data_IF_979336183828
#
_entry.id   IF_979336183828
#
_cell.length_a   1.000
_cell.length_b   1.000
_cell.length_c   1.000
_cell.angle_alpha   90.00
_cell.angle_beta   90.00
_cell.angle_gamma   90.00
#
_symmetry.space_group_name_H-M   'P 1'
#
loop_
_entity.id
_entity.type
_entity.pdbx_description
1 polymer ?
#
# COMPACT_ATOMS: atom_id res chain seq x y z
N UNK A 1 15.46 11.29 -12.06
CA UNK A 1 16.67 10.53 -11.62
C UNK A 1 16.95 9.67 -13.18
N UNK A 2 15.59 9.61 -13.99
CA UNK A 2 15.85 8.90 -15.12
C UNK A 2 16.32 9.48 -16.15
N UNK A 3 16.23 10.85 -16.48
CA UNK A 3 17.10 11.52 -17.44
C UNK A 3 18.48 12.12 -17.11
N UNK A 4 18.85 11.63 -16.27
CA UNK A 4 20.04 11.86 -16.25
C UNK A 4 20.98 11.02 -17.23
N UNK A 5 22.44 11.50 -17.87
CA UNK A 5 23.62 11.04 -18.27
C UNK A 5 23.66 9.39 -17.38
N UNK A 6 23.92 8.75 -17.86
CA UNK A 6 24.60 7.04 -18.07
C UNK A 6 25.68 7.57 -16.86
N UNK A 7 26.94 8.28 -16.79
CA UNK A 7 27.60 7.87 -15.77
C UNK A 7 27.62 8.75 -14.65
N UNK A 8 26.34 9.80 -14.61
CA UNK A 8 25.88 10.36 -13.47
C UNK A 8 24.60 8.87 -12.53
N UNK A 9 24.06 8.22 -13.33
CA UNK A 9 23.52 7.32 -12.99
C UNK A 9 24.63 5.87 -12.07
N UNK A 10 25.38 5.63 -12.86
CA UNK A 10 26.51 4.44 -12.13
C UNK A 10 27.15 5.58 -11.17
N UNK A 11 27.40 6.53 -10.78
CA UNK A 11 28.18 6.76 -9.81
C UNK A 11 26.84 6.87 -8.39
N UNK A 12 26.03 7.49 -8.86
CA UNK A 12 24.78 7.49 -7.88
C UNK A 12 24.82 5.95 -7.64
N UNK A 13 24.20 4.53 -7.61
CA UNK A 13 24.35 3.59 -7.73
C UNK A 13 25.84 3.04 -7.13
N UNK A 14 26.77 3.49 -7.19
CA UNK A 14 27.95 2.99 -7.03
C UNK A 14 27.46 3.16 -5.26
N UNK A 15 27.01 4.06 -4.50
CA UNK A 15 26.71 4.38 -3.27
C UNK A 15 26.40 3.05 -2.61
N UNK A 16 25.76 2.59 -3.67
CA UNK A 16 24.47 1.31 -2.86
C UNK A 16 25.09 0.08 -3.20
N UNK A 17 25.91 -0.22 -4.27
CA UNK A 17 26.73 -1.42 -4.78
C UNK A 17 27.67 -1.92 -4.29
N UNK A 18 27.45 -3.28 -4.46
CA UNK A 18 29.01 -3.54 -3.69
C UNK A 18 29.82 -3.47 -4.81
N UNK A 19 30.95 -3.55 -4.03
CA UNK A 19 32.45 -3.65 -4.51
C UNK A 19 32.80 -5.33 -5.33
N UNK A 20 33.70 -5.39 -6.28
CA UNK A 20 33.80 -6.49 -7.27
C UNK A 20 35.19 -7.17 -6.28
N UNK A 21 34.83 -8.17 -5.79
CA UNK A 21 36.09 -8.95 -5.04
C UNK A 21 36.26 -8.74 -4.08
N UNK A 22 35.34 -8.01 -2.80
CA UNK A 22 35.38 -7.43 -1.40
C UNK A 22 34.16 -7.24 -0.99
N UNK A 23 33.78 -7.38 0.41
CA UNK A 23 32.48 -7.10 0.78
C UNK A 23 31.89 -5.46 1.17
N UNK A 24 32.56 -4.97 0.77
CA UNK A 24 32.44 -3.29 0.50
C UNK A 24 30.98 -3.38 -0.78
N UNK A 25 30.03 -2.78 0.72
CA UNK A 25 28.65 -2.20 0.11
C UNK A 25 27.98 -1.37 -0.78
N UNK A 26 29.06 -0.51 -0.87
CA UNK A 26 28.79 1.00 -1.29
C UNK A 26 30.32 1.62 -1.40
N UNK A 27 30.32 2.58 -2.54
CA UNK A 27 31.35 3.33 -2.67
C UNK A 27 30.84 4.64 -2.22
N UNK A 28 32.01 4.93 -0.96
CA UNK A 28 32.29 6.69 -0.78
C UNK A 28 33.11 7.06 -0.95
N UNK A 29 33.35 8.47 -1.41
CA UNK A 29 34.03 9.12 -1.55
C UNK A 29 35.17 9.43 -0.36
N UNK A 30 36.68 9.05 -0.87
CA UNK A 30 37.86 9.28 0.41
C UNK A 30 37.54 10.99 0.35
N UNK A 31 37.90 11.47 1.47
CA UNK A 31 37.30 12.86 1.81
C UNK A 31 38.52 13.30 1.36
N UNK A 32 38.58 14.44 -0.03
CA UNK A 32 39.40 15.33 -0.08
C UNK A 32 40.42 16.31 0.97
N UNK A 33 41.20 16.60 0.90
CA UNK A 33 41.69 17.39 1.90
C UNK A 33 41.31 19.11 0.60
N UNK A 34 41.07 19.98 2.28
CA UNK A 34 40.04 21.30 1.66
C UNK A 34 40.46 22.37 0.39
N UNK A 35 41.97 21.93 -0.15
CA UNK A 35 42.53 22.34 -1.23
C UNK A 35 42.56 22.04 -2.60
N UNK A 36 41.39 21.42 -3.27
CA UNK A 36 41.38 20.88 -4.45
C UNK A 36 39.86 21.51 -5.67
N UNK A 37 40.19 22.58 -5.89
CA UNK A 37 39.07 23.11 -6.87
C UNK A 37 38.84 22.72 -7.98
N UNK A 38 38.82 20.71 -7.93
CA UNK A 38 38.18 20.32 -9.57
C UNK A 38 37.43 18.99 -8.76
N UNK A 39 36.06 19.34 -8.37
CA UNK A 39 35.25 18.27 -7.54
C UNK A 39 34.50 17.14 -8.86
N UNK A 40 35.70 16.82 -9.80
CA UNK A 40 35.13 16.01 -10.75
C UNK A 40 35.28 14.55 -10.25
N UNK A 41 34.63 13.53 -9.71
CA UNK A 41 34.74 12.31 -9.13
C UNK A 41 35.63 11.47 -10.55
N UNK A 42 36.44 11.08 -10.50
CA UNK A 42 37.11 9.86 -12.02
C UNK A 42 36.85 8.33 -11.24
N UNK A 43 36.49 7.04 -12.37
CA UNK A 43 36.68 5.89 -12.42
C UNK A 43 37.86 5.23 -11.33
N UNK A 44 38.79 6.17 -11.23
CA UNK A 44 40.09 5.51 -10.45
C UNK A 44 40.17 6.52 -8.91
N UNK A 45 38.94 7.14 -8.27
CA UNK A 45 39.01 7.75 -7.21
C UNK A 45 38.58 6.26 -5.86
N UNK A 46 39.74 6.39 -5.14
CA UNK A 46 39.47 5.53 -4.45
C UNK A 46 38.20 5.41 -3.22
N UNK A 47 37.80 3.98 -2.78
CA UNK A 47 36.42 3.84 -2.30
C UNK A 47 37.54 4.36 -0.85
N UNK A 48 36.64 5.19 0.02
CA UNK A 48 36.62 5.15 1.31
C UNK A 48 37.05 4.07 2.52
N UNK A 49 35.59 3.30 2.13
CA UNK A 49 36.31 2.06 2.99
C UNK A 49 36.91 0.89 2.59
N UNK A 50 37.12 0.69 1.20
CA UNK A 50 37.75 -0.85 0.66
C UNK A 50 38.95 -0.09 0.19
N UNK A 51 39.75 0.96 0.00
CA UNK A 51 40.01 1.60 -0.92
C UNK A 51 40.28 0.88 -2.25
N UNK A 52 39.73 0.25 -2.97
CA UNK A 52 39.17 0.16 -4.15
C UNK A 52 38.76 1.31 -5.31
N UNK A 53 39.30 1.04 -6.54
CA UNK A 53 38.73 2.33 -7.13
C UNK A 53 37.05 2.46 -7.71
N UNK A 54 36.82 3.57 -8.15
CA UNK A 54 35.11 3.51 -8.15
C UNK A 54 35.02 2.68 -9.14
N UNK A 55 35.83 2.12 -10.09
CA UNK A 55 35.56 1.69 -11.35
C UNK A 55 35.09 0.00 -10.77
N UNK A 56 35.23 -0.53 -9.60
CA UNK A 56 35.13 -1.71 -9.02
C UNK A 56 33.95 -1.95 -8.52
N UNK A 57 33.03 -0.70 -8.45
CA UNK A 57 32.37 -0.39 -7.82
C UNK A 57 31.13 -0.37 -8.91
N UNK A 58 31.40 -0.18 -10.29
CA UNK A 58 30.31 0.22 -11.19
C UNK A 58 30.69 -1.28 -12.37
N UNK A 59 31.82 -2.30 -12.24
CA UNK A 59 31.95 -2.87 -12.80
C UNK A 59 30.47 -3.96 -13.21
N UNK A 60 29.66 -4.41 -12.16
CA UNK A 60 28.88 -4.98 -12.52
C UNK A 60 27.25 -4.23 -13.04
N UNK A 61 27.56 -2.83 -13.26
CA UNK A 61 26.05 -1.80 -13.50
C UNK A 61 26.89 -1.46 -14.30
N UNK A 62 27.59 -1.02 -14.91
CA UNK A 62 28.49 -0.76 -16.23
C UNK A 62 27.85 -1.61 -17.55
N UNK A 63 27.67 -2.82 -17.58
CA UNK A 63 27.22 -3.69 -19.04
C UNK A 63 25.73 -3.59 -18.98
N UNK A 64 25.01 -3.31 -17.99
CA UNK A 64 23.67 -2.95 -17.28
C UNK A 64 22.61 -2.16 -18.93
N UNK A 65 21.64 -2.52 -19.01
CA UNK A 65 20.27 -1.47 -20.05
C UNK A 65 20.18 -1.01 -18.92
N UNK A 66 20.19 0.64 -19.81
CA UNK A 66 19.39 2.14 -19.10
C UNK A 66 18.29 1.78 -18.21
N UNK A 67 17.43 0.86 -18.51
CA UNK A 67 16.09 0.51 -18.18
C UNK A 67 16.23 -0.52 -16.58
N UNK A 68 17.43 -1.06 -16.69
CA UNK A 68 17.73 -1.23 -15.36
C UNK A 68 18.50 -0.78 -14.51
N UNK A 69 19.30 0.34 -14.85
CA UNK A 69 19.48 1.38 -13.97
C UNK A 69 18.97 1.99 -13.49
N UNK A 70 17.70 2.44 -14.11
CA UNK A 70 16.44 3.47 -13.47
C UNK A 70 15.95 2.56 -12.58
N UNK A 71 15.24 1.27 -12.91
CA UNK A 71 14.48 0.61 -11.87
C UNK A 71 15.67 0.35 -10.52
N UNK A 72 17.34 0.35 -10.74
CA UNK A 72 17.82 0.39 -9.52
C UNK A 72 17.89 1.69 -8.58
N UNK A 73 17.98 2.86 -9.96
CA UNK A 73 17.61 4.44 -9.42
C UNK A 73 16.41 4.46 -8.27
N UNK A 74 15.56 4.19 -9.19
CA UNK A 74 14.12 3.97 -8.04
C UNK A 74 13.83 3.44 -6.97
N UNK A 75 14.40 2.15 -6.64
CA UNK A 75 14.93 1.71 -5.33
C UNK A 75 15.85 2.72 -4.64
N UNK A 76 16.98 3.10 -5.62
CA UNK A 76 17.51 4.14 -4.18
C UNK A 76 16.68 5.06 -3.83
N UNK A 77 15.85 6.06 -4.85
CA UNK A 77 15.02 6.77 -4.24
C UNK A 77 13.80 6.27 -3.46
N UNK A 78 13.49 5.22 -3.72
CA UNK A 78 12.92 4.86 -2.25
C UNK A 78 13.46 4.30 -0.98
N UNK A 79 14.49 3.82 -1.12
CA UNK A 79 15.45 3.68 0.40
C UNK A 79 15.31 5.04 0.66
N UNK A 80 15.54 6.28 0.18
CA UNK A 80 16.08 7.32 0.51
C UNK A 80 14.33 7.97 1.20
N UNK A 81 13.63 8.01 0.89
CA UNK A 81 11.78 8.00 1.37
C UNK A 81 11.99 7.46 2.08
N UNK A 82 12.16 5.94 2.84
CA UNK A 82 11.72 5.22 3.77
C UNK A 82 12.95 5.56 4.60
N UNK A 83 14.42 6.06 4.50
CA UNK A 83 14.94 6.69 5.17
C UNK A 83 14.36 7.92 6.22
N UNK A 84 14.31 8.68 5.29
CA UNK A 84 13.00 10.03 5.86
C UNK A 84 11.86 9.36 6.62
N UNK A 85 11.54 8.49 6.09
CA UNK A 85 10.08 8.06 7.24
C UNK A 85 10.83 7.34 8.37
N UNK A 86 11.57 6.50 8.45
CA UNK A 86 12.42 6.55 10.26
C UNK A 86 12.75 7.15 10.68
N UNK A 87 13.28 8.79 10.17
CA UNK A 87 13.76 9.38 11.38
C UNK A 87 12.39 10.26 11.86
N UNK A 88 11.45 10.48 11.08
CA UNK A 88 10.05 11.57 11.51
C UNK A 88 9.27 10.44 12.09
N UNK A 89 9.21 8.58 12.15
CA UNK A 89 8.02 7.57 12.83
C UNK A 89 8.43 7.72 14.36
N UNK A 90 7.94 7.93 15.42
CA UNK A 90 7.88 7.88 16.50
C UNK A 90 7.36 6.22 17.31
N UNK A 91 6.08 5.81 16.48
CA UNK A 91 5.59 3.88 16.86
C UNK A 91 6.69 3.31 16.67
N UNK A 92 7.06 2.65 17.60
CA UNK A 92 8.08 1.83 17.37
C UNK A 92 8.06 0.46 16.43
N UNK A 93 6.41 -0.15 16.52
CA UNK A 93 5.97 -1.09 15.56
C UNK A 93 6.01 -0.59 14.13
N UNK A 94 5.64 0.28 14.08
CA UNK A 94 5.59 1.37 12.32
C UNK A 94 7.63 1.25 11.89
N UNK A 95 8.30 1.52 12.99
CA UNK A 95 9.52 2.09 12.67
C UNK A 95 10.10 0.65 12.14
N UNK A 96 10.13 -0.47 13.22
CA UNK A 96 10.30 -1.58 12.97
C UNK A 96 10.15 -2.10 11.40
N UNK A 97 9.18 -1.78 10.93
CA UNK A 97 8.37 -2.11 9.23
C UNK A 97 9.38 -1.85 8.53
N UNK A 98 9.13 -0.14 8.58
CA UNK A 98 10.21 0.90 7.54
C UNK A 98 11.32 0.29 8.16
N UNK A 99 12.39 0.05 8.69
CA UNK A 99 13.49 -0.45 8.90
C UNK A 99 13.89 -1.82 8.33
N UNK A 100 13.20 -2.89 8.14
CA UNK A 100 12.89 -4.06 7.30
C UNK A 100 12.98 -3.65 6.20
N UNK A 101 11.97 -3.07 5.73
CA UNK A 101 11.95 -2.40 4.00
C UNK A 101 13.42 -1.80 3.84
N UNK A 102 13.62 -0.84 4.67
CA UNK A 102 15.17 0.00 3.93
C UNK A 102 16.02 -1.14 3.80
N UNK A 103 16.13 -2.27 5.08
CA UNK A 103 17.11 -3.28 4.51
C UNK A 103 16.62 -3.87 3.25
N UNK A 104 15.71 -4.43 3.10
CA UNK A 104 15.14 -5.27 2.26
C UNK A 104 15.76 -5.00 0.71
N UNK A 105 15.12 -3.37 0.71
CA UNK A 105 15.50 -2.53 -0.64
C UNK A 105 16.97 -2.28 -0.80
N UNK A 106 18.16 -1.95 0.17
CA UNK A 106 19.48 -2.12 -0.15
C UNK A 106 19.79 -3.29 -0.58
N UNK A 107 19.46 -4.48 0.56
CA UNK A 107 19.68 -6.04 -0.14
C UNK A 107 19.56 -6.03 -1.67
N UNK A 108 18.62 -5.89 -2.33
CA UNK A 108 17.74 -6.06 -3.88
C UNK A 108 18.68 -5.34 -4.52
N UNK A 109 19.34 -3.73 -4.20
CA UNK A 109 19.73 -3.25 -4.49
C UNK A 109 21.26 -3.65 -5.21
N UNK A 110 21.86 -4.18 -3.69
CA UNK A 110 23.39 -5.13 -4.14
C UNK A 110 22.97 -6.11 -5.18
N UNK A 111 22.09 -6.83 -4.97
CA UNK A 111 22.19 -8.32 -5.57
C UNK A 111 21.28 -7.90 -6.92
N UNK A 112 21.07 -6.56 -7.47
CA UNK A 112 20.08 -6.65 -8.54
C UNK A 112 19.17 -7.61 -8.60
N UNK A 113 18.17 -7.14 -7.93
CA UNK A 113 17.16 -8.06 -7.81
C UNK A 113 15.93 -7.36 -7.62
N UNK A 114 14.37 -7.85 -7.82
CA UNK A 114 13.35 -7.32 -7.39
C UNK A 114 12.97 -7.37 -6.11
N UNK A 115 12.46 -6.44 -5.10
CA UNK A 115 12.07 -6.91 -3.33
C UNK A 115 10.80 -7.69 -3.71
N UNK A 116 11.09 -8.73 -3.00
CA UNK A 116 10.12 -9.60 -2.82
C UNK A 116 10.02 -10.01 -1.29
N UNK A 117 8.77 -9.57 -0.35
CA UNK A 117 8.44 -9.47 1.32
C UNK A 117 8.41 -10.84 1.05
N UNK A 118 9.19 -11.49 1.60
CA UNK A 118 9.07 -13.16 2.33
C UNK A 118 9.05 -13.00 3.78
N UNK A 119 8.42 -14.61 4.19
CA UNK A 119 8.45 -14.69 5.49
C UNK A 119 6.81 -15.10 6.07
N UNK A 120 6.98 -15.29 7.82
CA UNK A 120 5.63 -15.16 8.41
C UNK A 120 4.43 -14.74 8.38
N UNK A 121 4.78 -13.38 7.47
CA UNK A 121 3.26 -12.75 7.34
C UNK A 121 2.36 -12.95 6.18
N UNK A 122 3.13 -13.95 5.55
CA UNK A 122 2.12 -15.14 3.94
C UNK A 122 2.03 -13.43 2.87
N UNK A 123 1.50 -14.31 1.86
CA UNK A 123 1.36 -13.15 0.65
C UNK A 123 -0.62 -13.13 0.33
N UNK A 124 -0.84 -11.66 -0.17
CA UNK A 124 -1.78 -11.61 -0.31
C UNK A 124 -2.45 -12.51 -1.70
N UNK A 125 -4.06 -12.69 -1.60
CA UNK A 125 -5.25 -12.63 -0.07
C UNK A 125 -4.76 -13.07 0.80
N UNK A 126 -5.18 -12.40 2.12
CA UNK A 126 -5.25 -12.41 3.09
C UNK A 126 -6.31 -13.28 3.88
N UNK A 127 -7.80 -12.51 3.66
CA UNK A 127 -8.71 -13.40 3.72
C UNK A 127 -9.67 -13.43 2.41
N UNK A 128 -10.62 -14.22 2.35
CA UNK A 128 -11.72 -14.31 1.39
C UNK A 128 -12.88 -14.74 2.26
N UNK A 129 -13.63 -14.01 2.00
CA UNK A 129 -13.99 -12.64 1.25
C UNK A 129 -13.22 -11.38 1.55
N UNK A 130 -13.22 -10.67 0.89
CA UNK A 130 -12.27 -9.54 1.00
C UNK A 130 -13.46 -8.74 1.32
N UNK A 131 -12.89 -7.35 1.96
CA UNK A 131 -13.66 -6.31 2.35
C UNK A 131 -14.69 -5.25 0.71
N UNK A 132 -14.06 -5.56 -0.19
CA UNK A 132 -14.64 -5.68 -1.30
C UNK A 132 -15.92 -6.01 -2.36
N UNK A 133 -15.45 -7.46 -1.51
CA UNK A 133 -16.64 -8.54 -1.89
C UNK A 133 -17.80 -8.37 -0.88
N UNK A 134 -17.01 -8.80 0.28
CA UNK A 134 -18.22 -7.81 1.33
C UNK A 134 -19.30 -6.98 1.17
N UNK A 135 -18.59 -5.78 0.88
CA UNK A 135 -19.31 -4.49 0.58
C UNK A 135 -20.84 -4.98 -0.31
N UNK A 136 -20.11 -5.30 -1.58
CA UNK A 136 -21.14 -5.67 -2.62
C UNK A 136 -21.51 -6.67 -2.24
N UNK A 137 -21.75 -7.86 -1.48
CA UNK A 137 -22.35 -8.61 -1.23
C UNK A 137 -23.56 -8.08 -0.33
N UNK A 138 -23.24 -7.14 0.81
CA UNK A 138 -24.04 -6.10 1.31
C UNK A 138 -25.14 -5.38 0.90
N UNK A 139 -24.48 -4.50 -0.61
CA UNK A 139 -25.31 -4.23 -1.32
C UNK A 139 -26.34 -4.55 -1.94
N UNK A 140 -26.10 -6.18 -2.54
CA UNK A 140 -27.07 -6.88 -2.72
C UNK A 140 -28.24 -7.88 -1.61
N UNK A 141 -27.24 -7.38 -0.41
CA UNK A 141 -28.36 -8.02 0.43
C UNK A 141 -29.11 -7.24 1.04
N UNK A 142 -28.97 -6.41 1.29
CA UNK A 142 -29.95 -4.97 1.74
C UNK A 142 -30.84 -4.39 0.59
N UNK A 143 -30.27 -4.15 -0.21
CA UNK A 143 -31.21 -3.10 -1.05
C UNK A 143 -31.22 -3.53 -2.91
N UNK A 144 -31.08 -5.07 -3.00
CA UNK A 144 -31.41 -5.44 -4.10
C UNK A 144 -32.75 -5.44 -4.30
N UNK A 145 -33.71 -5.15 -3.59
CA UNK A 145 -35.24 -5.00 -3.97
C UNK A 145 -35.52 -3.40 -4.20
N UNK A 146 -34.33 -2.62 -3.97
CA UNK A 146 -34.39 -0.99 -4.67
C UNK A 146 -35.16 -1.23 -6.06
N UNK A 147 -35.10 0.39 -6.50
CA UNK A 147 -35.06 0.31 -7.81
C UNK A 147 -33.52 0.66 -8.56
N UNK A 148 -33.52 1.00 -9.57
CA UNK A 148 -32.36 0.97 -10.35
C UNK A 148 -31.51 1.63 -9.88
N UNK A 149 -32.12 3.24 -9.47
CA UNK A 149 -31.63 4.75 -9.15
C UNK A 149 -31.29 4.66 -7.50
N UNK A 150 -32.10 4.06 -6.89
CA UNK A 150 -31.80 3.77 -5.26
C UNK A 150 -30.72 2.86 -5.06
N UNK A 151 -30.92 1.90 -5.63
CA UNK A 151 -29.62 0.44 -5.73
C UNK A 151 -28.00 1.20 -6.10
N UNK A 152 -28.28 1.83 -7.65
CA UNK A 152 -27.15 2.48 -7.88
C UNK A 152 -26.09 3.59 -6.65
N UNK A 153 -27.51 4.23 -5.99
CA UNK A 153 -27.26 5.45 -5.14
C UNK A 153 -26.48 4.60 -3.93
N UNK A 154 -26.84 3.37 -3.44
CA UNK A 154 -26.53 2.52 -2.31
C UNK A 154 -24.79 2.15 -2.51
N UNK A 155 -24.72 1.42 -4.15
CA UNK A 155 -23.58 0.95 -4.58
C UNK A 155 -22.29 2.13 -4.86
N UNK A 156 -22.77 3.22 -4.93
CA UNK A 156 -21.89 4.59 -4.91
C UNK A 156 -21.76 4.32 -4.24
N UNK A 157 -22.21 4.60 -2.78
CA UNK A 157 -22.15 4.76 -1.37
C UNK A 157 -20.94 3.80 -1.14
N UNK A 158 -21.09 2.44 -0.81
CA UNK A 158 -20.14 1.62 -1.02
C UNK A 158 -18.77 1.73 -1.85
N UNK A 159 -18.78 2.32 -2.79
CA UNK A 159 -17.36 2.62 -3.84
C UNK A 159 -16.68 3.28 -2.59
N UNK A 160 -17.74 4.91 -2.59
CA UNK A 160 -16.89 5.95 -1.57
C UNK A 160 -16.56 5.16 -0.50
N UNK A 161 -16.76 4.49 0.53
CA UNK A 161 -16.45 3.76 1.64
C UNK A 161 -15.07 3.32 1.06
N UNK A 162 -15.33 2.33 0.36
CA UNK A 162 -14.01 1.40 -0.39
C UNK A 162 -12.71 2.60 -0.99
N UNK A 163 -13.01 3.25 -1.25
CA UNK A 163 -12.31 4.69 -2.12
C UNK A 163 -11.49 4.72 -0.26
N UNK A 164 -12.26 5.18 0.71
CA UNK A 164 -11.63 6.08 1.73
C UNK A 164 -10.94 5.05 2.37
N UNK A 165 -11.56 3.65 2.74
CA UNK A 165 -10.43 2.58 3.37
C UNK A 165 -8.97 1.97 2.46
N UNK A 166 -9.00 2.60 1.31
CA UNK A 166 -7.68 2.54 0.56
C UNK A 166 -6.87 3.23 0.50
N UNK A 167 -7.22 4.64 0.63
CA UNK A 167 -6.27 5.66 1.27
C UNK A 167 -6.16 6.17 2.73
N UNK A 168 -7.23 5.04 3.60
CA UNK A 168 -7.03 5.42 5.35
C UNK A 168 -5.40 4.85 5.77
N UNK A 169 -5.18 5.74 6.70
CA UNK A 169 -4.01 5.79 7.66
C UNK A 169 -4.66 4.81 9.30
N UNK A 170 -4.30 3.56 8.87
CA UNK A 170 -5.15 2.99 10.32
C UNK A 170 -4.02 3.43 11.29
N UNK A 171 -4.45 3.14 12.73
CA UNK A 171 -4.22 3.61 13.79
C UNK A 171 -2.73 2.85 14.59
N UNK A 172 -1.75 2.98 14.91
CA UNK A 172 -0.56 2.27 14.73
C UNK A 172 -0.92 1.07 16.27
N UNK A 173 -0.33 -0.19 16.57
CA UNK A 173 -0.64 -0.94 17.48
C UNK A 173 -0.47 -0.19 18.52
N UNK A 174 0.26 0.48 18.59
CA UNK A 174 0.64 1.22 20.12
C UNK A 174 -0.90 2.07 20.66
N UNK A 175 -1.51 2.56 19.54
CA UNK A 175 -2.22 3.78 19.45
C UNK A 175 -3.72 2.75 19.76
N UNK A 176 -3.77 2.22 19.11
CA UNK A 176 -5.27 0.86 19.03
C UNK A 176 -5.08 -0.14 20.25
N UNK A 177 -3.56 -0.36 20.98
CA UNK A 177 -3.99 -1.46 22.08
C UNK A 177 -4.61 -0.56 23.27
N UNK A 178 -4.19 0.58 23.46
CA UNK A 178 -5.45 1.35 24.36
C UNK A 178 -7.06 1.31 24.29
N UNK A 179 -7.29 1.22 23.23
CA UNK A 179 -8.45 1.07 23.13
C UNK A 179 -9.60 -0.35 23.14
N UNK A 180 -8.66 -1.68 23.17
CA UNK A 180 -8.76 -2.75 23.21
C UNK A 180 -8.23 -3.68 24.20
N UNK A 181 -8.96 -4.65 24.85
CA UNK A 181 -8.82 -5.37 25.74
C UNK A 181 -8.25 -6.75 25.97
N UNK A 182 -8.28 -7.32 24.69
CA UNK A 182 -7.57 -8.60 25.05
C UNK A 182 -6.23 -8.80 23.98
N UNK A 183 -5.18 -9.67 24.95
CA UNK A 183 -3.86 -9.47 24.08
C UNK A 183 -3.90 -9.96 22.67
N UNK A 184 -4.88 -11.35 22.52
CA UNK A 184 -4.96 -11.72 21.30
C UNK A 184 -5.39 -11.07 19.84
N UNK A 185 -6.12 -9.81 20.34
CA UNK A 185 -6.66 -9.11 19.11
C UNK A 185 -5.46 -7.80 19.10
N UNK A 186 -5.07 -7.44 19.96
CA UNK A 186 -3.72 -6.55 19.75
C UNK A 186 -3.09 -7.51 19.08
N UNK A 187 -2.44 -8.77 19.40
CA UNK A 187 -1.48 -9.43 18.36
C UNK A 187 -1.92 -9.61 17.20
N UNK A 188 -3.02 -10.31 16.67
CA UNK A 188 -3.62 -10.18 15.64
C UNK A 188 -3.67 -9.02 14.82
N UNK A 189 -3.92 -7.99 15.71
CA UNK A 189 -4.48 -6.30 14.99
C UNK A 189 -2.65 -6.16 14.02
N UNK A 190 -1.55 -6.43 14.96
CA UNK A 190 -0.25 -5.96 14.77
C UNK A 190 0.29 -6.54 13.47
N UNK A 191 -0.29 -7.97 13.15
CA UNK A 191 -0.11 -8.91 12.15
C UNK A 191 -0.50 -8.29 11.08
N UNK A 192 -1.84 -7.71 11.04
CA UNK A 192 -2.46 -6.87 10.02
C UNK A 192 -2.08 -5.68 9.71
N UNK A 193 -1.72 -4.93 10.20
CA UNK A 193 -1.56 -3.64 10.44
C UNK A 193 -0.01 -3.81 9.60
N UNK A 194 1.13 -4.70 9.97
CA UNK A 194 2.49 -4.86 9.08
C UNK A 194 1.73 -5.39 7.55
N UNK A 195 1.04 -6.19 7.92
CA UNK A 195 1.00 -6.73 5.98
C UNK A 195 0.20 -5.62 5.62
N UNK A 196 -0.43 -4.60 6.30
CA UNK A 196 -1.48 -3.63 5.44
C UNK A 196 0.02 -2.51 5.27
N UNK A 197 1.13 -2.36 6.35
CA UNK A 197 1.99 -1.47 5.84
C UNK A 197 2.88 -1.42 4.51
N UNK A 198 3.03 -3.08 4.41
CA UNK A 198 4.17 -3.45 3.59
C UNK A 198 3.77 -3.88 2.37
N UNK A 199 2.58 -3.98 2.35
CA UNK A 199 1.78 -4.63 1.23
C UNK A 199 0.84 -3.61 0.05
N UNK A 200 0.15 -2.63 1.02
CA UNK A 200 -1.19 -1.24 0.45
C UNK A 200 -0.33 0.00 1.58
N UNK A 201 0.58 0.33 2.12
CA UNK A 201 0.36 1.90 2.69
C UNK A 201 1.72 2.39 2.45
N UNK A 202 2.66 1.58 2.25
CA UNK A 202 4.50 2.10 2.05
C UNK A 202 4.59 2.14 0.61
N UNK A 203 3.94 0.86 -0.29
CA UNK A 203 3.61 1.14 -1.91
C UNK A 203 2.99 2.40 -2.55
N UNK A 204 2.23 3.30 -2.09
CA UNK A 204 1.98 4.59 -2.57
C UNK A 204 2.90 5.14 -2.45
N UNK A 205 4.09 5.46 -2.00
CA UNK A 205 4.88 5.96 -2.39
C UNK A 205 6.59 5.52 -2.29
N UNK A 206 6.72 4.42 -1.98
CA UNK A 206 7.41 3.40 -2.82
C UNK A 206 7.43 2.39 -4.12
N UNK A 207 7.70 2.61 -5.34
CA UNK A 207 7.09 1.90 -6.97
C UNK A 207 7.82 1.29 -6.89
N UNK A 208 9.35 0.47 -6.62
CA UNK A 208 10.01 -0.99 -5.97
C UNK A 208 8.93 -1.40 -5.90
N UNK A 209 8.16 -1.32 -4.48
CA UNK A 209 7.29 -3.01 -4.02
C UNK A 209 5.59 -2.78 -4.82
N UNK A 210 5.19 -4.29 -4.45
CA UNK A 210 4.09 -4.49 -5.23
C UNK A 210 3.16 -3.47 -4.23
N UNK A 211 2.11 -3.25 -5.38
CA UNK A 211 1.19 -2.23 -4.51
C UNK A 211 -0.37 -3.22 -4.53
N UNK A 212 -1.12 -3.31 -3.39
CA UNK A 212 -2.18 -3.84 -3.37
C UNK A 212 -3.15 -2.96 -2.69
N UNK A 213 -4.60 -3.11 -3.16
CA UNK A 213 -5.45 -2.31 -2.91
C UNK A 213 -5.96 -2.96 -1.24
N UNK A 214 -5.68 -2.13 0.22
CA UNK A 214 -6.92 -2.60 0.99
C UNK A 214 -7.96 -3.56 1.30
N UNK A 215 -8.85 -2.97 0.71
CA UNK A 215 -10.33 -3.66 0.52
C UNK A 215 -10.16 -4.90 -0.48
N UNK A 216 -9.02 -5.10 -1.24
CA UNK A 216 -8.86 -6.37 -2.03
C UNK A 216 -8.66 -7.32 -1.61
N UNK A 217 -7.59 -7.38 -0.72
CA UNK A 217 -6.10 -8.45 0.09
C UNK A 217 -6.63 -8.63 1.35
N UNK A 218 -7.67 -7.90 2.08
CA UNK A 218 -8.21 -7.69 3.20
C UNK A 218 -9.52 -8.30 3.34
N UNK A 219 -10.66 -9.33 4.16
CA UNK A 219 -11.51 -9.40 4.61
C UNK A 219 -12.08 -8.89 5.96
N UNK A 220 -13.08 -9.47 6.31
CA UNK A 220 -13.93 -9.20 7.71
C UNK A 220 -13.23 -8.60 8.75
N UNK A 221 -12.04 -9.58 8.90
CA UNK A 221 -10.69 -9.70 10.04
C UNK A 221 -10.61 -8.42 10.60
N UNK A 222 -10.21 -7.49 9.24
CA UNK A 222 -9.36 -6.33 9.44
C UNK A 222 -10.70 -5.15 9.37
N UNK A 223 -11.35 -5.71 8.81
CA UNK A 223 -12.30 -4.51 9.00
C UNK A 223 -12.79 -4.10 10.62
N UNK A 224 -13.48 -5.60 11.00
CA UNK A 224 -13.27 -5.46 12.07
C UNK A 224 -12.55 -4.67 13.05
N UNK A 225 -11.43 -4.67 13.39
CA UNK A 225 -10.15 -4.30 13.82
C UNK A 225 -10.80 -2.27 13.82
N UNK A 226 -10.61 -1.84 12.36
CA UNK A 226 -10.54 -0.67 12.11
C UNK A 226 -11.87 0.38 11.79
N UNK A 227 -12.89 -0.52 11.99
CA UNK A 227 -14.09 -0.16 11.26
C UNK A 227 -14.77 0.68 11.97
N UNK A 228 -14.54 1.09 13.37
CA UNK A 228 -15.33 1.71 14.19
C UNK A 228 -14.54 3.22 14.31
N UNK A 229 -13.43 3.22 14.63
CA UNK A 229 -12.46 3.99 14.36
C UNK A 229 -12.49 5.26 13.18
N UNK A 230 -12.27 4.16 11.96
CA UNK A 230 -12.27 4.55 10.55
C UNK A 230 -13.96 5.67 9.85
N UNK A 231 -15.27 4.86 10.85
CA UNK A 231 -16.59 5.46 10.78
C UNK A 231 -16.50 6.60 10.72
N UNK A 232 -16.20 7.21 12.49
CA UNK A 232 -15.85 7.95 13.43
C UNK A 232 -15.03 9.19 12.90
N UNK A 233 -14.01 8.58 12.45
CA UNK A 233 -12.82 10.12 11.74
C UNK A 233 -13.50 10.18 10.67
N UNK A 234 -14.22 8.95 9.62
CA UNK A 234 -14.64 9.62 7.91
C UNK A 234 -15.84 10.46 8.74
N UNK A 235 -16.71 10.45 9.04
CA UNK A 235 -17.80 11.21 9.38
C UNK A 235 -17.33 12.56 9.87
N UNK A 236 -16.49 12.63 10.75
CA UNK A 236 -16.17 14.03 11.25
C UNK A 236 -15.43 14.71 10.01
N UNK A 237 -14.48 14.04 9.14
CA UNK A 237 -14.34 15.30 7.92
C UNK A 237 -15.00 15.24 7.19
N UNK A 238 -15.89 14.60 6.86
CA UNK A 238 -17.46 14.51 6.21
C UNK A 238 -17.79 16.40 6.61
N UNK A 239 -18.05 16.35 7.59
CA UNK A 239 -18.49 17.72 8.79
C UNK A 239 -18.14 18.43 8.33
N UNK A 240 -16.68 18.24 8.82
CA UNK A 240 -15.42 19.46 8.70
C UNK A 240 -14.98 19.81 7.77
N UNK A 241 -15.30 19.24 6.36
CA UNK A 241 -15.14 19.67 4.88
C UNK A 241 -16.28 19.80 4.01
N UNK A 242 -17.31 19.76 5.22
CA UNK A 242 -18.79 20.04 4.53
C UNK A 242 -18.83 21.86 3.32
N UNK A 243 -18.39 22.59 3.50
CA UNK A 243 -17.96 23.80 2.62
C UNK A 243 -17.45 22.96 1.41
N UNK A 244 -16.34 22.54 1.36
CA UNK A 244 -15.88 22.29 -0.02
C UNK A 244 -16.69 20.60 -0.05
N UNK A 245 -17.41 19.91 -0.08
CA UNK A 245 -18.80 19.34 -0.74
C UNK A 245 -19.26 19.85 -1.89
N UNK A 246 -19.39 19.57 -3.03
CA UNK A 246 -20.25 19.81 -3.77
C UNK A 246 -21.80 20.16 -3.27
N UNK A 247 -22.63 21.50 -3.85
CA UNK A 247 -24.03 20.83 -2.82
C UNK A 247 -25.24 20.02 -3.11
N UNK A 248 -24.56 19.63 -4.46
CA UNK A 248 -25.54 18.64 -5.20
C UNK A 248 -25.08 17.06 -4.58
N UNK A 249 -24.29 17.20 -3.39
CA UNK A 249 -23.41 15.71 -3.35
C UNK A 249 -23.57 15.92 -1.30
N UNK A 250 -23.88 17.05 -0.85
CA UNK A 250 -24.08 17.44 0.55
C UNK A 250 -25.16 16.36 1.10
N UNK A 251 -25.98 16.12 0.42
CA UNK A 251 -27.44 14.93 0.86
C UNK A 251 -26.65 14.06 1.31
N UNK A 252 -26.33 13.26 0.21
CA UNK A 252 -25.70 11.80 0.28
C UNK A 252 -24.78 11.79 1.07
N UNK A 253 -23.64 12.43 1.29
CA UNK A 253 -22.43 12.45 2.03
C UNK A 253 -23.05 12.39 3.88
N UNK A 254 -23.91 13.51 3.62
CA UNK A 254 -24.03 14.46 5.34
C UNK A 254 -25.12 13.37 5.67
N UNK A 255 -25.83 12.70 4.71
CA UNK A 255 -27.28 12.59 5.60
C UNK A 255 -27.34 10.69 4.81
N UNK A 256 -26.86 10.26 4.00
CA UNK A 256 -27.29 8.95 3.48
C UNK A 256 -25.84 8.18 3.99
N UNK A 257 -24.81 8.38 3.98
CA UNK A 257 -23.27 8.22 4.05
C UNK A 257 -23.77 7.27 5.31
N UNK A 258 -23.76 8.39 6.59
CA UNK A 258 -24.02 7.65 8.09
C UNK A 258 -24.71 6.45 8.51
N UNK A 259 -25.89 6.55 7.57
CA UNK A 259 -26.61 5.67 7.83
C UNK A 259 -26.72 4.21 6.80
N UNK A 260 -25.85 4.44 5.85
CA UNK A 260 -25.23 3.32 5.51
C UNK A 260 -24.22 2.44 6.33
N UNK A 261 -23.61 3.65 6.71
CA UNK A 261 -22.18 2.78 7.77
C UNK A 261 -22.65 2.27 8.70
N UNK A 262 -23.90 2.96 9.53
CA UNK A 262 -24.65 1.97 10.22
C UNK A 262 -25.00 1.10 10.05
N UNK A 263 -25.64 0.41 8.59
CA UNK A 263 -26.33 -0.62 8.55
C UNK A 263 -25.34 -1.40 8.17
N UNK A 264 -24.20 -1.29 7.26
CA UNK A 264 -22.61 -1.72 7.44
C UNK A 264 -22.07 -2.57 8.60
N UNK A 265 -22.45 -2.01 9.51
CA UNK A 265 -21.80 -2.05 10.96
C UNK A 265 -21.95 -2.82 11.04
N UNK A 266 -23.70 -3.44 11.30
CA UNK A 266 -24.29 -4.73 11.63
C UNK A 266 -23.99 -5.60 11.32
N UNK A 267 -24.39 -5.99 9.85
CA UNK A 267 -23.46 -6.96 9.24
C UNK A 267 -21.93 -7.41 9.55
N UNK A 268 -21.04 -6.42 9.60
CA UNK A 268 -19.69 -6.63 10.05
C UNK A 268 -19.21 -7.38 11.60
N UNK A 269 -20.31 -6.93 12.38
CA UNK A 269 -20.12 -7.36 13.73
C UNK A 269 -20.86 -8.91 13.99
N UNK A 270 -22.09 -8.87 13.56
CA UNK A 270 -23.34 -10.14 13.45
C UNK A 270 -22.60 -11.47 13.18
N UNK A 271 -22.42 -12.30 14.29
CA UNK A 271 -21.59 -13.59 13.42
C UNK A 271 -21.80 -14.37 12.41
N UNK A 272 -23.58 -14.75 12.39
CA UNK A 272 -23.82 -15.55 11.28
C UNK A 272 -24.17 -14.05 9.82
N UNK A 273 -23.45 -13.26 9.12
CA UNK A 273 -23.83 -12.39 8.67
C UNK A 273 -23.34 -13.14 7.32
N UNK A 274 -24.74 -13.43 6.29
CA UNK A 274 -24.02 -13.69 5.27
C UNK A 274 -23.21 -13.27 4.50
N UNK A 275 -23.13 -12.14 4.40
CA UNK A 275 -22.55 -11.16 3.20
C UNK A 275 -21.14 -11.72 3.20
N UNK A 276 -20.42 -11.93 4.10
CA UNK A 276 -18.89 -12.61 4.74
C UNK A 276 -19.01 -13.86 4.29
N UNK A 277 -20.08 -15.02 3.73
CA UNK A 277 -19.92 -16.24 3.74
C UNK A 277 -19.46 -16.58 1.67
N UNK A 278 -18.45 -17.25 1.63
CA UNK A 278 -17.65 -17.37 0.30
C UNK A 278 -18.63 -17.93 -0.59
N UNK A 279 -19.96 -18.80 -0.77
CA UNK A 279 -21.18 -19.13 -1.09
C UNK A 279 -21.92 -18.43 -1.04
N UNK A 280 -22.27 -16.89 -0.73
CA UNK A 280 -22.74 -15.93 -0.81
C UNK A 280 -23.64 -15.81 -2.17
N UNK A 281 -24.73 -16.32 -2.64
CA UNK A 281 -25.43 -16.21 -3.56
C UNK A 281 -26.58 -15.57 -3.53
N UNK A 282 -26.54 -14.27 -4.44
CA UNK A 282 -28.25 -14.01 -4.21
C UNK A 282 -28.67 -13.64 -5.77
N UNK A 283 -29.86 -13.75 -5.86
CA UNK A 283 -30.39 -13.24 -7.69
C UNK A 283 -30.12 -11.59 -7.62
N UNK A 284 -29.63 -11.66 -8.90
CA UNK A 284 -29.03 -10.09 -9.24
C UNK A 284 -30.49 -9.54 -9.53
N UNK A 285 -30.52 -8.34 -8.70
CA UNK A 285 -31.95 -7.31 -8.86
C UNK A 285 -32.63 -7.84 -10.42
N UNK A 286 -33.63 -7.34 -10.87
CA UNK A 286 -34.45 -7.48 -12.02
C UNK A 286 -33.57 -7.05 -12.90
N UNK A 287 -33.46 -5.81 -12.87
CA UNK A 287 -32.59 -4.71 -13.97
C UNK A 287 -31.18 -5.03 -14.16
N UNK A 288 -30.06 -5.80 -13.38
CA UNK A 288 -28.90 -6.38 -13.41
C UNK A 288 -29.03 -7.43 -14.26
N UNK A 289 -30.57 -8.50 -14.07
CA UNK A 289 -30.79 -9.76 -14.95
C UNK A 289 -30.73 -9.49 -16.25
N UNK A 290 -31.30 -8.58 -16.39
CA UNK A 290 -31.74 -7.76 -17.74
C UNK A 290 -30.85 -7.36 -18.73
N UNK A 291 -29.76 -6.30 -17.51
CA UNK A 291 -28.43 -5.96 -18.21
C UNK A 291 -27.60 -7.32 -18.90
N UNK A 292 -27.47 -8.44 -18.08
CA UNK A 292 -26.71 -9.50 -18.05
C UNK A 292 -27.24 -10.42 -19.31
N UNK A 293 -28.53 -10.63 -19.32
CA UNK A 293 -28.88 -11.47 -20.40
C UNK A 293 -28.98 -10.44 -21.55
N UNK A 294 -29.22 -9.41 -21.94
CA UNK A 294 -28.61 -8.27 -23.01
C UNK A 294 -27.33 -8.59 -23.53
N UNK A 295 -26.53 -8.45 -22.67
CA UNK A 295 -25.34 -8.50 -22.73
C UNK A 295 -24.45 -9.85 -22.34
N UNK A 296 -24.42 -10.99 -23.32
CA UNK A 296 -23.54 -12.05 -23.30
C UNK A 296 -22.38 -12.15 -21.91
N UNK A 297 -22.53 -13.13 -21.35
CA UNK A 297 -22.05 -13.31 -20.30
C UNK A 297 -20.80 -13.12 -20.12
N UNK A 298 -19.75 -12.03 -20.63
CA UNK A 298 -17.95 -12.70 -20.41
C UNK A 298 -17.67 -11.31 -19.61
N UNK A 299 -18.23 -10.02 -20.04
CA UNK A 299 -17.92 -8.72 -20.14
C UNK A 299 -18.02 -7.97 -18.75
N UNK A 300 -19.42 -8.34 -17.74
CA UNK A 300 -19.81 -7.76 -16.40
C UNK A 300 -19.01 -8.54 -15.28
N UNK A 301 -19.03 -9.78 -15.21
CA UNK A 301 -18.03 -10.18 -14.07
C UNK A 301 -16.44 -9.64 -13.63
N UNK A 302 -15.81 -9.28 -15.08
CA UNK A 302 -14.42 -8.90 -15.31
C UNK A 302 -14.40 -7.04 -14.48
N UNK A 303 -15.75 -6.70 -14.49
CA UNK A 303 -15.56 -5.39 -13.49
C UNK A 303 -16.13 -5.37 -12.16
N UNK A 304 -16.66 -5.95 -11.60
CA UNK A 304 -17.00 -6.18 -10.23
C UNK A 304 -15.44 -6.85 -9.52
N UNK A 305 -14.42 -7.40 -10.11
CA UNK A 305 -13.81 -8.43 -9.58
C UNK A 305 -12.35 -7.28 -9.20
N UNK A 306 -11.92 -6.75 -9.95
CA UNK A 306 -10.65 -5.60 -9.79
C UNK A 306 -10.86 -4.77 -9.34
#
# INVERSE_FOLDING_TARGET
VYSWARERKLLKLAVYSGCEGCDCKGWKQANKTANSTSSQTTPTDPCHNCTHPLSQHMSKLAPLPDEELNRLLGMVVDVENIFMSIHREEDPDTKEVFYYLFKLLRRCIVELKKPVIGGPLGQPPFESPSIAKGLTNFVLYKFGHLSHRDWQTMYDLAKMFLHSLNHWNFETPSAWKQTVLTPEEVSAYKINYTRWLVFCHVPTFCDSLIHFKTTTVFGRTLLRSVFKSVRSQLLDRCHSEKERIPVEKRVLILTYFPKFLSLIEEEIYAPDSPIWDPEFKQVPPAHLQAALESRGAYFFLQQFLN
#
